data_IF_553536338845
#
_entry.id   IF_553536338845
#
_cell.length_a   1.000
_cell.length_b   1.000
_cell.length_c   1.000
_cell.angle_alpha   90.00
_cell.angle_beta   90.00
_cell.angle_gamma   90.00
#
_symmetry.space_group_name_H-M   'P 1'
#
loop_
_entity.id
_entity.type
_entity.pdbx_description
1 polymer ?
#
# COMPACT_ATOMS: atom_id res chain seq x y z
N UNK A 1 -28.31 -72.57 -27.34
CA UNK A 1 -27.22 -72.12 -27.59
C UNK A 1 -27.60 -71.47 -29.17
N UNK A 2 -27.68 -70.19 -29.96
CA UNK A 2 -27.60 -69.30 -29.36
C UNK A 2 -28.37 -68.59 -30.36
N UNK A 3 -28.70 -67.09 -29.74
CA UNK A 3 -29.51 -66.02 -30.83
C UNK A 3 -28.87 -65.08 -31.49
N UNK A 4 -29.27 -64.62 -32.66
CA UNK A 4 -28.49 -63.66 -33.35
C UNK A 4 -29.19 -62.92 -33.54
N UNK A 5 -29.21 -61.81 -32.87
CA UNK A 5 -29.09 -60.35 -33.47
C UNK A 5 -29.83 -59.60 -34.27
N UNK A 6 -30.68 -59.84 -34.79
CA UNK A 6 -31.36 -58.85 -36.39
C UNK A 6 -32.31 -57.67 -35.46
N UNK A 7 -31.11 -56.65 -35.64
CA UNK A 7 -31.37 -55.28 -35.90
C UNK A 7 -32.85 -54.28 -36.13
N UNK A 8 -33.46 -53.77 -35.16
CA UNK A 8 -34.81 -53.48 -34.98
C UNK A 8 -34.67 -52.32 -35.44
N UNK A 9 -34.15 -51.48 -36.69
CA UNK A 9 -34.36 -50.58 -37.41
C UNK A 9 -35.56 -50.79 -38.69
N UNK A 10 -36.62 -50.97 -38.58
CA UNK A 10 -37.85 -51.18 -39.58
C UNK A 10 -38.77 -49.92 -38.73
N UNK A 11 -38.25 -49.06 -38.65
CA UNK A 11 -38.99 -47.87 -38.58
C UNK A 11 -39.81 -47.52 -40.09
N UNK A 12 -41.15 -48.10 -40.53
CA UNK A 12 -41.72 -47.38 -41.34
C UNK A 12 -41.85 -46.08 -41.92
N UNK A 13 -40.91 -45.46 -42.59
CA UNK A 13 -41.15 -43.97 -43.11
C UNK A 13 -42.19 -44.20 -44.26
N UNK A 14 -43.72 -43.86 -44.26
CA UNK A 14 -44.78 -43.47 -45.02
C UNK A 14 -44.44 -42.33 -45.74
N UNK A 15 -43.54 -42.68 -47.05
CA UNK A 15 -43.43 -41.89 -48.27
C UNK A 15 -44.29 -41.23 -48.98
N UNK A 16 -45.36 -39.76 -48.51
CA UNK A 16 -45.44 -39.20 -49.33
C UNK A 16 -44.65 -38.19 -50.20
N UNK A 17 -44.93 -38.59 -51.08
CA UNK A 17 -43.59 -37.77 -51.98
C UNK A 17 -44.51 -36.00 -52.77
N UNK A 18 -43.99 -35.09 -51.73
CA UNK A 18 -44.25 -34.05 -52.54
C UNK A 18 -42.65 -33.22 -52.84
N UNK A 19 -43.15 -32.49 -54.08
CA UNK A 19 -42.23 -32.23 -55.20
C UNK A 19 -41.37 -31.28 -54.64
N UNK A 20 -39.92 -31.53 -54.55
CA UNK A 20 -38.62 -30.29 -55.11
C UNK A 20 -38.19 -29.76 -53.75
N UNK A 21 -38.28 -29.86 -52.36
CA UNK A 21 -37.50 -29.23 -51.60
C UNK A 21 -37.24 -30.70 -50.13
N UNK A 22 -36.12 -31.35 -49.68
CA UNK A 22 -36.28 -32.27 -49.42
C UNK A 22 -35.65 -31.29 -47.67
N UNK A 23 -36.66 -31.20 -47.02
CA UNK A 23 -36.60 -30.35 -45.50
C UNK A 23 -36.27 -31.68 -44.72
N UNK A 24 -35.10 -32.01 -44.39
CA UNK A 24 -34.09 -32.84 -43.57
C UNK A 24 -34.37 -32.25 -42.35
N UNK A 25 -35.72 -32.22 -41.32
CA UNK A 25 -35.97 -32.39 -40.21
C UNK A 25 -34.45 -33.20 -39.31
N UNK A 26 -33.76 -31.85 -38.85
CA UNK A 26 -32.96 -32.51 -38.16
C UNK A 26 -33.82 -32.87 -36.65
N UNK A 27 -34.11 -33.40 -36.17
CA UNK A 27 -34.43 -33.33 -34.71
C UNK A 27 -33.64 -33.17 -33.83
N UNK A 28 -33.34 -32.08 -32.98
CA UNK A 28 -32.78 -31.56 -32.36
C UNK A 28 -33.13 -32.29 -31.07
N UNK A 29 -32.82 -33.31 -30.48
CA UNK A 29 -33.21 -33.98 -29.22
C UNK A 29 -32.92 -32.96 -27.84
N UNK A 30 -34.39 -32.61 -27.31
CA UNK A 30 -34.52 -31.42 -26.55
C UNK A 30 -33.75 -32.57 -25.24
N UNK A 31 -32.33 -31.86 -25.10
CA UNK A 31 -32.00 -32.10 -23.76
C UNK A 31 -33.06 -31.31 -22.68
N UNK A 32 -33.15 -32.33 -22.03
CA UNK A 32 -34.19 -31.96 -21.07
C UNK A 32 -33.43 -31.21 -19.83
N UNK A 33 -33.70 -30.06 -19.67
CA UNK A 33 -32.96 -28.52 -18.74
C UNK A 33 -33.55 -29.38 -17.58
N UNK A 34 -32.25 -30.05 -16.54
CA UNK A 34 -32.41 -30.12 -15.37
C UNK A 34 -32.15 -28.96 -14.88
N UNK A 35 -33.14 -28.29 -14.42
CA UNK A 35 -33.23 -26.86 -13.37
C UNK A 35 -32.50 -27.06 -12.49
N UNK A 36 -31.80 -26.24 -11.68
CA UNK A 36 -30.72 -25.88 -10.51
C UNK A 36 -32.05 -26.48 -9.38
N UNK A 37 -31.34 -27.43 -8.33
CA UNK A 37 -32.06 -27.86 -7.47
C UNK A 37 -32.14 -26.84 -6.12
N UNK A 38 -33.22 -26.18 -5.52
CA UNK A 38 -33.72 -25.17 -4.63
C UNK A 38 -32.41 -25.23 -3.82
N UNK A 39 -31.51 -26.09 -3.64
CA UNK A 39 -30.54 -26.34 -2.36
C UNK A 39 -29.59 -26.41 -3.17
N UNK A 40 -29.08 -26.44 -4.48
CA UNK A 40 -28.16 -25.97 -5.55
C UNK A 40 -27.85 -24.31 -4.89
N UNK A 41 -28.66 -23.79 -5.10
CA UNK A 41 -28.77 -22.36 -5.49
C UNK A 41 -28.10 -21.60 -3.93
N UNK A 42 -28.98 -22.14 -3.10
CA UNK A 42 -28.12 -22.04 -1.41
C UNK A 42 -27.08 -22.08 -0.91
N UNK A 43 -26.37 -23.65 -2.03
CA UNK A 43 -24.98 -23.66 -1.38
C UNK A 43 -24.23 -22.43 -2.29
N UNK A 44 -24.92 -22.12 -3.31
CA UNK A 44 -23.74 -20.86 -3.89
C UNK A 44 -23.71 -20.64 -3.25
N UNK A 45 -25.02 -19.57 -2.74
CA UNK A 45 -24.56 -18.52 -2.49
C UNK A 45 -24.16 -18.40 -0.82
N UNK A 46 -24.24 -19.77 -0.23
CA UNK A 46 -23.18 -19.96 0.78
C UNK A 46 -21.82 -19.54 0.84
N UNK A 47 -21.43 -20.33 -0.49
CA UNK A 47 -19.91 -20.76 -1.07
C UNK A 47 -19.16 -19.10 -1.21
N UNK A 48 -20.70 -17.92 -2.15
CA UNK A 48 -20.33 -16.67 -2.14
C UNK A 48 -19.95 -15.75 -1.08
N UNK A 49 -20.88 -15.97 -0.32
CA UNK A 49 -20.88 -15.35 0.91
C UNK A 49 -19.76 -15.60 2.07
N UNK A 50 -19.43 -16.68 2.22
CA UNK A 50 -17.91 -17.24 2.70
C UNK A 50 -16.90 -16.68 1.76
N UNK A 51 -16.70 -16.34 0.34
CA UNK A 51 -15.76 -15.97 -0.27
C UNK A 51 -15.51 -14.80 0.17
N UNK A 52 -16.94 -13.83 -0.07
CA UNK A 52 -17.02 -12.30 -0.16
C UNK A 52 -15.90 -11.68 1.23
N UNK A 53 -16.56 -13.05 2.59
CA UNK A 53 -15.64 -12.36 3.89
C UNK A 53 -14.28 -12.79 3.70
N UNK A 54 -13.57 -13.83 2.92
CA UNK A 54 -12.12 -13.54 2.45
C UNK A 54 -11.86 -11.94 1.75
N UNK A 55 -12.50 -11.73 0.73
CA UNK A 55 -11.92 -10.44 0.05
C UNK A 55 -11.86 -9.32 0.85
N UNK A 56 -12.92 -9.37 1.62
CA UNK A 56 -13.02 -7.95 2.97
C UNK A 56 -11.74 -8.13 3.69
N UNK A 57 -11.27 -9.62 4.42
CA UNK A 57 -10.61 -9.11 4.96
C UNK A 57 -9.19 -8.86 4.23
N UNK A 58 -8.80 -9.60 3.46
CA UNK A 58 -8.18 -9.44 2.18
C UNK A 58 -7.79 -8.01 1.96
N UNK A 59 -9.08 -7.60 2.00
CA UNK A 59 -9.00 -5.65 1.71
C UNK A 59 -8.14 -4.59 2.72
N UNK A 60 -8.88 -5.07 4.00
CA UNK A 60 -8.67 -4.61 5.07
C UNK A 60 -6.97 -4.15 4.93
N UNK A 61 -6.33 -5.54 5.26
CA UNK A 61 -4.88 -5.82 5.34
C UNK A 61 -4.21 -4.91 4.02
N UNK A 62 -4.77 -4.95 3.09
CA UNK A 62 -4.19 -3.94 1.82
C UNK A 62 -4.40 -2.93 2.55
N UNK A 63 -5.32 -2.02 2.99
CA UNK A 63 -5.73 -0.55 3.28
C UNK A 63 -3.99 -0.47 3.95
N UNK A 64 -3.78 -1.21 5.26
CA UNK A 64 -3.23 -1.18 6.53
C UNK A 64 -1.62 -1.54 6.24
N UNK A 65 -1.39 -2.23 5.10
CA UNK A 65 0.02 -2.31 4.39
C UNK A 65 0.04 -0.76 3.67
N UNK A 66 -0.88 -0.46 3.29
CA UNK A 66 -0.80 0.99 2.38
C UNK A 66 -0.33 2.08 3.21
N UNK A 67 -0.85 2.13 4.27
CA UNK A 67 -1.07 3.19 4.95
C UNK A 67 0.23 3.35 5.85
N UNK A 68 1.20 2.06 6.12
CA UNK A 68 2.23 1.73 7.02
C UNK A 68 3.68 1.99 5.75
N UNK A 69 3.38 1.71 4.27
CA UNK A 69 4.03 2.12 3.09
C UNK A 69 4.32 3.56 3.23
N UNK A 70 3.02 4.50 3.22
CA UNK A 70 3.42 5.59 3.32
C UNK A 70 3.59 6.68 4.50
N UNK A 71 3.80 5.59 5.58
CA UNK A 71 4.61 6.49 6.52
C UNK A 71 5.94 6.71 6.73
N UNK A 72 6.17 4.95 6.32
CA UNK A 72 7.86 4.85 6.18
C UNK A 72 8.40 5.54 4.96
N UNK A 73 7.54 5.84 3.95
CA UNK A 73 8.12 6.62 2.70
C UNK A 73 8.35 8.06 3.23
N UNK A 74 7.47 9.01 3.93
CA UNK A 74 7.67 9.50 4.45
C UNK A 74 8.81 9.81 5.11
N UNK A 75 8.76 8.95 6.40
CA UNK A 75 10.23 8.85 7.46
C UNK A 75 11.78 8.92 6.27
N UNK A 76 11.47 8.39 5.45
CA UNK A 76 12.72 8.15 4.98
C UNK A 76 12.66 9.87 3.98
N UNK A 77 12.41 9.72 3.22
CA UNK A 77 11.94 11.27 2.48
C UNK A 77 12.28 12.65 3.39
N UNK A 78 11.67 12.79 4.73
CA UNK A 78 12.30 13.84 5.41
C UNK A 78 13.32 13.44 6.18
N UNK A 79 13.72 12.22 6.49
CA UNK A 79 15.60 12.12 7.07
C UNK A 79 16.23 12.59 5.99
N UNK A 80 16.52 11.99 4.47
CA UNK A 80 17.08 12.43 3.77
C UNK A 80 17.39 13.86 3.57
N UNK A 81 16.00 14.79 3.67
CA UNK A 81 16.02 16.46 3.18
C UNK A 81 16.71 16.63 4.32
N UNK A 82 16.60 16.65 5.78
CA UNK A 82 17.34 17.08 6.65
C UNK A 82 18.86 16.59 6.27
N UNK A 83 19.34 15.86 6.12
CA UNK A 83 20.68 15.22 5.74
C UNK A 83 21.38 16.37 4.72
N UNK A 84 20.33 16.32 3.63
CA UNK A 84 20.72 17.10 2.47
C UNK A 84 21.17 18.77 2.94
N UNK A 85 20.25 19.45 4.06
CA UNK A 85 20.25 20.69 4.62
C UNK A 85 21.61 20.58 5.38
N UNK A 86 21.68 19.71 6.13
CA UNK A 86 22.86 19.77 7.02
C UNK A 86 24.44 19.69 6.28
N UNK A 87 24.29 18.98 4.63
CA UNK A 87 25.27 18.69 4.39
C UNK A 87 25.57 20.50 3.53
N UNK A 88 24.08 20.95 3.30
CA UNK A 88 24.10 22.41 2.72
C UNK A 88 25.36 23.53 3.50
N UNK A 89 24.63 23.58 4.78
CA UNK A 89 24.89 24.71 6.09
C UNK A 89 25.89 23.83 6.80
N UNK A 90 26.89 23.26 6.04
CA UNK A 90 27.49 22.55 7.29
C UNK A 90 28.55 23.35 8.06
N UNK A 91 28.59 24.31 7.81
CA UNK A 91 29.00 26.02 9.02
C UNK A 91 28.30 25.83 10.10
N UNK A 92 27.13 25.73 10.00
CA UNK A 92 25.97 25.26 11.35
C UNK A 92 25.85 24.26 11.31
N UNK A 93 26.34 23.45 11.61
CA UNK A 93 26.23 21.63 11.65
C UNK A 93 25.26 21.68 13.25
N UNK A 94 26.13 22.55 14.30
CA UNK A 94 25.87 22.28 15.89
C UNK A 94 24.27 23.06 15.75
N UNK A 95 24.10 24.09 14.80
CA UNK A 95 22.53 24.24 15.34
C UNK A 95 21.15 23.25 15.01
N UNK A 96 21.53 22.00 14.70
CA UNK A 96 20.72 20.90 14.03
C UNK A 96 20.70 19.63 15.35
N UNK A 97 21.66 20.24 16.10
CA UNK A 97 21.96 18.83 16.90
C UNK A 97 21.25 18.98 18.47
N UNK A 98 20.41 18.21 18.86
CA UNK A 98 19.37 18.05 20.26
C UNK A 98 18.00 18.90 19.74
N UNK A 99 17.79 19.18 18.23
CA UNK A 99 16.75 19.88 17.78
C UNK A 99 15.97 18.47 16.90
N UNK A 100 14.27 18.55 17.63
CA UNK A 100 13.67 17.76 16.66
C UNK A 100 11.80 17.65 17.63
N UNK A 101 10.73 16.81 16.45
CA UNK A 101 9.86 16.10 17.50
C UNK A 101 9.71 15.72 18.08
N UNK A 102 8.75 16.34 19.00
CA UNK A 102 8.49 15.69 20.22
C UNK A 102 9.57 16.12 22.08
N UNK A 103 10.62 17.07 21.41
CA UNK A 103 11.38 16.97 22.10
C UNK A 103 11.28 18.75 22.91
N UNK A 104 10.33 19.34 22.14
CA UNK A 104 9.78 20.75 22.19
C UNK A 104 10.72 21.89 21.66
N UNK A 105 11.72 21.11 21.09
CA UNK A 105 13.06 22.50 20.64
C UNK A 105 12.70 22.57 18.95
N UNK A 106 11.30 22.91 18.87
CA UNK A 106 11.33 23.45 17.57
C UNK A 106 12.52 24.40 17.20
N UNK A 107 13.26 24.31 15.87
CA UNK A 107 13.69 25.78 15.33
C UNK A 107 13.05 26.67 15.31
N UNK A 108 13.37 27.86 14.86
CA UNK A 108 12.95 29.19 15.18
C UNK A 108 12.51 29.29 13.54
N UNK A 109 11.47 29.81 13.19
CA UNK A 109 11.39 30.95 12.03
C UNK A 109 12.32 31.94 11.57
N UNK A 110 13.39 31.66 11.23
CA UNK A 110 13.89 33.09 10.84
C UNK A 110 13.93 33.95 9.61
N UNK A 111 12.62 33.22 8.54
CA UNK A 111 12.56 33.71 7.58
C UNK A 111 13.81 33.51 6.30
N UNK A 112 14.25 32.82 6.26
CA UNK A 112 16.06 32.60 5.77
C UNK A 112 15.59 32.15 4.01
N UNK A 113 14.52 31.80 3.61
CA UNK A 113 14.03 31.52 2.75
C UNK A 113 13.24 32.39 1.78
N UNK A 114 13.63 32.98 0.97
CA UNK A 114 12.64 33.82 0.28
C UNK A 114 12.66 35.34 1.31
N UNK A 115 13.07 35.76 2.45
CA UNK A 115 12.85 36.71 2.91
C UNK A 115 13.79 37.52 2.84
N UNK A 116 13.92 38.72 3.65
CA UNK A 116 14.95 40.11 3.05
C UNK A 116 15.95 39.96 4.46
N UNK A 117 16.33 38.60 5.10
CA UNK A 117 17.37 38.36 5.63
C UNK A 117 18.39 37.76 5.42
N UNK A 118 19.75 38.20 5.35
CA UNK A 118 20.75 37.28 5.16
C UNK A 118 21.38 36.34 6.82
N UNK A 119 20.56 34.85 6.60
CA UNK A 119 20.73 34.67 7.91
C UNK A 119 22.45 33.76 7.45
N UNK A 120 22.81 34.05 9.18
CA UNK A 120 23.94 33.19 9.90
C UNK A 120 23.61 31.82 9.48
N UNK A 121 25.22 30.93 9.34
CA UNK A 121 24.78 29.63 9.35
C UNK A 121 23.30 28.75 10.50
N UNK A 122 24.37 29.42 12.02
CA UNK A 122 23.49 28.54 13.26
C UNK A 122 21.83 29.67 12.97
N UNK A 123 21.28 30.88 12.48
CA UNK A 123 20.20 30.86 12.25
C UNK A 123 19.22 30.08 10.54
N UNK A 124 19.86 29.91 10.02
CA UNK A 124 19.66 29.00 8.82
C UNK A 124 19.66 27.63 9.23
N UNK A 125 19.81 27.31 10.23
CA UNK A 125 19.64 25.90 10.95
C UNK A 125 18.47 25.86 11.95
N UNK A 126 18.43 26.97 12.58
CA UNK A 126 17.05 27.19 13.36
C UNK A 126 15.76 26.86 12.11
N UNK A 127 15.72 27.67 10.91
CA UNK A 127 14.81 27.75 9.79
C UNK A 127 14.34 26.50 9.53
N UNK A 128 15.85 26.12 8.79
CA UNK A 128 15.41 24.77 8.13
C UNK A 128 15.10 23.69 9.24
N UNK A 129 15.13 23.39 10.93
CA UNK A 129 14.48 22.80 11.82
C UNK A 129 13.15 23.13 12.00
N UNK A 130 12.59 24.54 11.85
CA UNK A 130 11.27 24.96 11.95
C UNK A 130 10.59 24.07 10.69
N UNK A 131 11.16 24.56 9.63
CA UNK A 131 10.03 23.99 8.46
C UNK A 131 9.88 22.23 8.61
N UNK A 132 11.07 21.44 8.77
CA UNK A 132 11.22 19.92 8.95
C UNK A 132 10.45 19.56 10.21
N UNK A 133 10.30 20.44 10.99
CA UNK A 133 9.17 20.19 12.30
C UNK A 133 7.79 20.31 11.31
N UNK A 134 7.30 20.81 10.94
CA UNK A 134 6.19 21.37 10.57
C UNK A 134 5.89 20.50 9.36
N UNK A 135 6.92 19.97 8.78
CA UNK A 135 6.68 18.78 7.20
C UNK A 135 6.57 17.42 7.98
N UNK A 136 7.15 16.73 9.35
CA UNK A 136 7.13 16.00 10.48
C UNK A 136 5.24 15.95 10.57
N UNK A 137 4.98 17.50 10.84
CA UNK A 137 3.52 17.72 11.62
C UNK A 137 2.06 16.65 10.63
N UNK A 138 2.52 17.63 9.44
CA UNK A 138 1.72 17.49 8.22
C UNK A 138 1.89 16.01 7.83
N UNK A 139 2.82 15.40 7.88
CA UNK A 139 3.24 14.19 6.85
C UNK A 139 3.11 13.01 8.22
N UNK A 140 3.46 13.12 9.44
CA UNK A 140 3.39 11.83 10.06
C UNK A 140 2.36 11.48 11.13
N UNK A 141 1.72 10.60 11.15
CA UNK A 141 1.01 10.10 12.61
C UNK A 141 1.55 10.80 13.92
N UNK A 142 -0.06 10.84 14.42
CA UNK A 142 0.49 11.65 15.89
C UNK A 142 1.04 11.07 16.86
N UNK A 143 1.92 11.62 17.63
CA UNK A 143 2.80 11.22 18.71
C UNK A 143 3.78 10.83 18.30
N UNK A 144 4.48 11.47 17.05
CA UNK A 144 5.82 10.92 16.63
C UNK A 144 7.21 12.26 17.31
N UNK A 145 8.05 11.47 17.24
CA UNK A 145 9.36 11.97 17.32
C UNK A 145 10.31 11.98 16.34
N UNK A 146 11.04 13.19 16.59
CA UNK A 146 12.24 13.00 15.59
C UNK A 146 13.45 14.03 16.17
N UNK A 147 14.35 13.52 15.69
CA UNK A 147 15.79 13.85 16.57
C UNK A 147 17.11 13.84 14.91
N UNK A 148 18.32 14.91 15.64
CA UNK A 148 19.06 14.59 15.27
C UNK A 148 20.19 14.78 16.48
N UNK A 149 21.23 13.91 16.37
CA UNK A 149 22.05 13.52 17.24
C UNK A 149 23.50 13.78 16.71
N UNK A 150 24.60 14.00 17.51
CA UNK A 150 26.27 13.41 16.90
C UNK A 150 26.68 12.48 17.25
N UNK A 151 27.43 11.74 17.23
CA UNK A 151 28.41 10.98 17.96
C UNK A 151 29.87 11.54 17.27
N UNK A 152 30.96 12.07 17.94
CA UNK A 152 32.22 12.39 17.51
C UNK A 152 33.06 11.00 17.43
N UNK A 153 33.45 10.85 15.92
CA UNK A 153 34.02 9.44 16.03
C UNK A 153 35.22 9.71 15.56
N UNK A 154 36.60 10.15 15.98
CA UNK A 154 37.91 11.13 15.65
C UNK A 154 38.02 9.81 14.54
N UNK A 155 38.44 10.24 13.05
CA UNK A 155 38.83 11.96 12.77
C UNK A 155 36.92 12.59 12.05
N UNK A 156 35.89 11.65 12.19
CA UNK A 156 35.06 12.57 11.38
C UNK A 156 33.81 12.69 12.80
N UNK A 157 32.92 13.54 12.50
CA UNK A 157 31.43 13.48 12.98
C UNK A 157 30.89 12.62 12.49
N UNK A 158 29.60 11.47 13.38
CA UNK A 158 28.67 10.51 12.70
C UNK A 158 27.69 11.53 12.66
N UNK A 159 26.74 11.35 12.05
CA UNK A 159 24.96 12.36 12.40
C UNK A 159 24.35 10.83 12.15
N UNK A 160 23.43 11.54 13.00
CA UNK A 160 22.24 10.31 13.00
C UNK A 160 21.44 11.00 13.36
N UNK A 161 20.22 10.76 11.81
CA UNK A 161 18.79 11.22 12.50
C UNK A 161 17.72 10.17 12.37
N UNK A 162 16.94 10.51 13.48
CA UNK A 162 15.87 9.46 14.21
C UNK A 162 14.49 9.99 13.88
N UNK A 163 13.64 9.43 13.21
CA UNK A 163 12.33 9.25 13.03
C UNK A 163 11.35 8.23 14.00
N UNK A 164 11.09 8.68 14.71
CA UNK A 164 9.84 7.49 15.57
C UNK A 164 8.44 7.70 15.47
N UNK A 165 7.34 6.89 15.15
CA UNK A 165 6.00 7.25 15.30
C UNK A 165 5.18 5.64 15.77
N UNK A 166 4.30 6.37 16.21
CA UNK A 166 3.32 4.70 16.41
C UNK A 166 2.88 4.46 14.96
N UNK A 167 2.80 3.20 15.28
CA UNK A 167 2.07 2.62 13.93
C UNK A 167 1.27 1.16 14.46
N UNK A 168 -0.12 1.14 13.57
CA UNK A 168 -1.35 0.96 13.80
C UNK A 168 -1.23 -1.07 13.61
N UNK A 169 -1.13 -1.11 15.05
CA UNK A 169 -1.19 -3.11 15.71
C UNK A 169 0.64 -3.43 15.86
N UNK A 170 0.90 -1.95 16.19
CA UNK A 170 2.59 -2.39 16.59
C UNK A 170 2.59 -1.88 18.30
N UNK A 171 2.76 -2.53 19.24
CA UNK A 171 2.83 -1.93 20.09
C UNK A 171 4.18 -1.30 20.82
N UNK A 172 5.12 -0.81 20.24
CA UNK A 172 5.79 -0.74 20.41
C UNK A 172 6.14 0.66 18.67
N UNK A 173 6.02 1.80 19.23
CA UNK A 173 6.93 2.93 18.18
C UNK A 173 7.91 2.67 17.53
N UNK A 174 7.56 2.71 16.27
CA UNK A 174 8.47 2.29 15.01
C UNK A 174 9.55 3.47 14.60
N UNK A 175 10.84 2.82 13.95
CA UNK A 175 11.96 4.09 14.24
C UNK A 175 12.52 3.82 12.71
N UNK A 176 13.01 5.10 12.32
CA UNK A 176 14.25 5.01 11.31
C UNK A 176 14.68 5.92 11.44
N UNK A 177 16.07 5.78 11.00
CA UNK A 177 17.49 5.79 11.14
C UNK A 177 18.29 6.26 10.32
N UNK A 178 18.67 7.23 9.76
CA UNK A 178 19.65 7.51 8.33
C UNK A 178 21.07 8.24 10.01
N UNK A 179 22.39 7.29 9.68
CA UNK A 179 23.31 7.90 9.36
C UNK A 179 24.44 8.53 8.26
N UNK A 180 25.00 9.30 8.67
CA UNK A 180 25.95 9.73 7.78
C UNK A 180 27.40 10.89 8.28
N UNK A 181 28.47 10.43 7.48
CA UNK A 181 30.07 10.97 8.07
C UNK A 181 29.82 12.39 7.32
N UNK A 182 30.53 13.62 7.54
CA UNK A 182 31.11 14.33 7.35
C UNK A 182 32.46 14.97 8.14
#
# INVERSE_FOLDING_TARGET
MVADNSNPLKARLNTHQFKGYTFTMIRTRNSQQTGFTLVEAMVSLVVLAVGMLGVAAMYIESLRSGHMSVSYTNAVTLAADMADRIRANSLGINGYIGAGAGNGTAGGNNNCVNGPLNCTPAQLAADDLFWWYEDIKNLMPVNRAASVAVVNVPPLDQYTITLTWPERGQPQPVSYVLTFRQ
#
